data_IF_393783180424
#
_entry.id   IF_393783180424
#
_cell.length_a   1.000
_cell.length_b   1.000
_cell.length_c   1.000
_cell.angle_alpha   90.00
_cell.angle_beta   90.00
_cell.angle_gamma   90.00
#
_symmetry.space_group_name_H-M   'P 1'
#
loop_
_entity.id
_entity.type
_entity.pdbx_description
1 polymer ?
#
# COMPACT_ATOMS: atom_id res chain seq x y z
N UNK A 1 34.76 43.82 -25.49
CA UNK A 1 33.07 43.49 -25.49
C UNK A 1 32.65 41.82 -25.22
N UNK A 2 32.50 41.39 -24.21
CA UNK A 2 32.72 39.72 -24.27
C UNK A 2 30.94 39.63 -23.44
N UNK A 3 29.72 39.92 -24.03
CA UNK A 3 28.94 39.48 -23.66
C UNK A 3 28.17 38.62 -24.85
N UNK A 4 28.00 37.36 -24.01
CA UNK A 4 27.03 36.57 -24.53
C UNK A 4 27.86 35.14 -24.38
N UNK A 5 28.81 34.48 -22.97
CA UNK A 5 28.92 33.06 -22.28
C UNK A 5 28.56 32.83 -20.93
N UNK A 6 27.70 33.57 -20.75
CA UNK A 6 26.66 33.58 -19.67
C UNK A 6 25.41 32.90 -19.75
N UNK A 7 24.77 32.25 -21.14
CA UNK A 7 23.52 32.08 -21.27
C UNK A 7 23.60 30.06 -21.01
N UNK A 8 25.02 29.74 -21.65
CA UNK A 8 25.18 28.20 -21.74
C UNK A 8 25.71 27.46 -20.69
N UNK A 9 25.27 28.54 -19.03
CA UNK A 9 25.68 27.52 -18.17
C UNK A 9 24.27 27.34 -16.89
N UNK A 10 23.17 27.86 -17.96
CA UNK A 10 21.42 27.79 -16.68
C UNK A 10 20.67 26.71 -17.89
N UNK A 11 21.34 26.00 -18.19
CA UNK A 11 20.64 24.86 -19.54
C UNK A 11 20.82 23.61 -19.17
N UNK A 12 21.92 23.53 -18.13
CA UNK A 12 22.61 21.83 -17.26
C UNK A 12 22.45 21.30 -16.34
N UNK A 13 21.67 22.21 -15.29
CA UNK A 13 21.28 22.45 -13.96
C UNK A 13 20.13 22.24 -13.51
N UNK A 14 19.09 21.76 -14.86
CA UNK A 14 17.38 21.97 -14.75
C UNK A 14 17.15 20.69 -15.35
N UNK A 15 18.35 20.07 -15.96
CA UNK A 15 17.78 18.57 -16.89
C UNK A 15 17.83 17.10 -15.85
N UNK A 16 19.40 17.44 -15.02
CA UNK A 16 20.25 16.28 -14.23
C UNK A 16 19.29 16.06 -12.94
N UNK A 17 18.41 17.08 -12.26
CA UNK A 17 17.48 16.86 -11.72
C UNK A 17 16.09 16.15 -11.63
N UNK A 18 16.06 15.87 -12.97
CA UNK A 18 15.09 15.22 -13.70
C UNK A 18 15.17 13.53 -13.85
N UNK A 19 16.10 13.58 -14.42
CA UNK A 19 16.69 11.84 -14.57
C UNK A 19 16.79 11.25 -12.87
N UNK A 20 17.55 12.19 -12.44
CA UNK A 20 17.69 11.15 -10.77
C UNK A 20 16.28 10.74 -9.24
N UNK A 21 14.84 11.86 -10.32
CA UNK A 21 13.94 11.83 -9.50
C UNK A 21 13.38 10.70 -10.29
N UNK A 22 13.05 10.39 -11.49
CA UNK A 22 12.70 9.03 -11.97
C UNK A 22 13.15 7.96 -11.88
N UNK A 23 14.59 7.46 -11.59
CA UNK A 23 14.74 6.13 -11.31
C UNK A 23 15.21 5.91 -10.12
N UNK A 24 14.62 6.90 -9.24
CA UNK A 24 14.28 6.56 -7.21
C UNK A 24 13.05 6.37 -7.08
N UNK A 25 12.19 6.56 -7.65
CA UNK A 25 10.76 5.96 -7.83
C UNK A 25 10.45 4.70 -8.15
N UNK A 26 11.45 4.09 -8.61
CA UNK A 26 10.83 2.68 -9.32
C UNK A 26 11.20 1.34 -8.14
N UNK A 27 12.18 2.15 -7.01
CA UNK A 27 12.24 1.45 -5.46
C UNK A 27 11.28 1.45 -4.14
N UNK A 28 10.59 2.73 -4.73
CA UNK A 28 9.60 3.21 -3.51
C UNK A 28 8.29 2.91 -3.57
N UNK A 29 7.77 2.51 -4.81
CA UNK A 29 6.38 1.89 -5.33
C UNK A 29 6.41 0.89 -4.56
N UNK A 30 6.96 -0.34 -4.61
CA UNK A 30 6.66 -1.93 -4.28
C UNK A 30 6.80 -1.55 -2.64
N UNK A 31 6.73 -1.22 -1.94
CA UNK A 31 6.46 -0.94 -0.54
C UNK A 31 5.22 -0.14 -0.06
N UNK A 32 4.98 0.95 -0.84
CA UNK A 32 3.42 1.55 -0.96
C UNK A 32 2.28 0.73 -1.09
N UNK A 33 2.24 0.10 -1.87
CA UNK A 33 1.12 -0.92 -2.26
C UNK A 33 0.66 -1.90 -1.89
N UNK A 34 1.74 -2.58 -1.02
CA UNK A 34 0.96 -4.09 0.00
C UNK A 34 0.68 -2.26 1.80
N UNK A 35 1.44 -1.57 1.75
CA UNK A 35 0.61 -0.97 3.02
C UNK A 35 -0.62 -0.24 2.77
N UNK A 36 -0.95 0.36 1.42
CA UNK A 36 -2.47 1.11 0.92
C UNK A 36 -3.40 -0.20 0.96
N UNK A 37 -2.97 -1.64 0.13
CA UNK A 37 -3.80 -2.73 0.59
C UNK A 37 -4.52 -2.63 1.95
N UNK A 38 -3.26 -3.28 2.84
CA UNK A 38 -3.93 -3.60 4.49
C UNK A 38 -4.81 -2.37 4.81
N UNK A 39 -4.81 -1.19 4.89
CA UNK A 39 -5.34 -0.13 5.49
C UNK A 39 -6.80 0.50 4.40
N UNK A 40 -6.51 0.19 3.41
CA UNK A 40 -8.08 -0.27 2.42
C UNK A 40 -9.02 -1.26 2.69
N UNK A 41 -8.33 -2.35 2.90
CA UNK A 41 -9.50 -3.70 3.20
C UNK A 41 -9.69 -3.96 5.05
N UNK A 42 -8.88 -3.04 5.81
CA UNK A 42 -9.49 -2.78 7.05
C UNK A 42 -10.69 -1.98 6.93
N UNK A 43 -10.32 -0.25 6.17
CA UNK A 43 -11.56 0.17 5.99
C UNK A 43 -12.78 -0.56 5.37
N UNK A 44 -13.13 -1.07 4.39
CA UNK A 44 -13.98 -1.81 3.71
C UNK A 44 -14.52 -3.17 4.83
N UNK A 45 -13.60 -3.44 5.31
CA UNK A 45 -14.23 -4.19 6.63
C UNK A 45 -15.07 -3.95 7.38
N UNK A 46 -14.90 -2.92 8.34
CA UNK A 46 -15.27 -1.93 8.82
C UNK A 46 -16.65 -1.58 8.35
N UNK A 47 -16.35 -0.92 7.09
CA UNK A 47 -18.08 -0.55 6.45
C UNK A 47 -18.88 -1.73 6.20
N UNK A 48 -18.49 -2.98 6.11
CA UNK A 48 -19.38 -4.25 5.84
C UNK A 48 -19.93 -5.18 7.38
N UNK A 49 -19.11 -3.98 8.23
CA UNK A 49 -19.27 -4.63 9.76
C UNK A 49 -18.79 -6.07 10.02
N UNK A 50 -18.11 -6.39 9.06
CA UNK A 50 -17.09 -8.08 9.40
C UNK A 50 -16.43 -7.67 10.91
N UNK A 51 -16.82 -8.87 11.61
CA UNK A 51 -15.97 -8.57 12.65
C UNK A 51 -14.74 -9.78 12.84
N UNK A 52 -14.00 -8.78 13.65
CA UNK A 52 -12.75 -9.53 13.88
C UNK A 52 -12.77 -11.08 14.08
N UNK A 53 -13.29 -11.46 15.27
CA UNK A 53 -13.72 -12.82 15.55
C UNK A 53 -13.96 -13.66 14.56
N UNK A 54 -15.30 -13.31 13.50
CA UNK A 54 -15.44 -14.23 12.76
C UNK A 54 -14.46 -14.07 11.47
N UNK A 55 -13.28 -13.52 11.00
CA UNK A 55 -12.28 -13.59 10.49
C UNK A 55 -11.04 -14.52 11.14
N UNK A 56 -10.91 -14.32 12.97
CA UNK A 56 -10.66 -15.44 13.25
C UNK A 56 -10.69 -16.53 13.63
N UNK A 57 -11.86 -16.80 13.39
CA UNK A 57 -12.27 -18.17 13.33
C UNK A 57 -12.64 -18.91 11.72
N UNK A 58 -12.33 -18.14 10.53
CA UNK A 58 -12.25 -18.55 9.19
C UNK A 58 -10.68 -18.92 9.24
N UNK A 59 -9.75 -17.92 9.61
CA UNK A 59 -8.12 -17.98 9.58
C UNK A 59 -7.47 -18.98 10.23
N UNK A 60 -8.58 -19.25 11.36
CA UNK A 60 -7.92 -20.16 12.39
C UNK A 60 -6.56 -19.67 13.16
N UNK A 61 -6.64 -18.25 13.44
CA UNK A 61 -5.90 -17.45 14.40
C UNK A 61 -6.45 -16.44 15.36
N UNK A 62 -5.87 -16.18 16.24
CA UNK A 62 -6.23 -15.20 17.20
C UNK A 62 -6.77 -14.09 16.74
N UNK A 63 -8.10 -13.12 17.27
CA UNK A 63 -7.64 -11.55 16.54
C UNK A 63 -6.94 -10.93 16.48
N UNK A 64 -6.41 -11.11 17.32
CA UNK A 64 -4.82 -10.08 18.03
C UNK A 64 -3.85 -10.42 16.54
N UNK A 65 -3.68 -11.01 16.19
CA UNK A 65 -2.61 -11.60 14.82
C UNK A 65 -3.56 -10.73 13.84
N UNK A 66 -5.12 -10.77 13.41
CA UNK A 66 -5.56 -9.89 12.51
C UNK A 66 -5.61 -8.22 12.58
N UNK A 67 -5.60 -8.53 14.20
CA UNK A 67 -5.56 -6.29 14.48
C UNK A 67 -4.17 -6.13 13.84
N UNK A 68 -3.55 -7.21 14.50
CA UNK A 68 -1.91 -6.64 14.60
C UNK A 68 -1.54 -6.46 13.31
N UNK A 69 -2.13 -7.15 11.95
CA UNK A 69 -1.79 -7.43 10.65
C UNK A 69 -2.36 -5.86 10.41
N UNK A 70 -3.53 -5.56 10.15
CA UNK A 70 -4.45 -4.33 10.02
C UNK A 70 -3.62 -3.35 10.48
N UNK A 71 -2.80 -3.37 11.92
CA UNK A 71 -1.96 -2.45 12.12
C UNK A 71 -0.11 -2.16 11.43
N UNK A 72 0.03 -2.97 10.89
CA UNK A 72 1.28 -3.03 10.10
C UNK A 72 2.26 -3.56 11.46
N UNK A 73 1.87 -4.13 12.56
CA UNK A 73 2.92 -4.74 13.69
C UNK A 73 3.23 -5.96 13.25
N UNK A 74 2.71 -6.49 12.59
CA UNK A 74 2.48 -8.43 12.13
C UNK A 74 2.40 -8.66 10.75
N UNK A 75 3.57 -9.68 10.59
CA UNK A 75 3.21 -10.08 9.06
C UNK A 75 1.87 -11.48 9.58
N UNK A 76 1.22 -11.42 8.59
CA UNK A 76 0.38 -13.13 8.37
C UNK A 76 1.02 -13.48 7.01
N UNK A 77 0.84 -15.06 7.32
CA UNK A 77 1.14 -15.64 5.42
C UNK A 77 0.23 -15.69 4.80
N UNK A 78 0.54 -15.61 3.48
CA UNK A 78 0.42 -15.39 2.43
C UNK A 78 -1.08 -15.86 1.90
N UNK A 79 -1.13 -16.81 2.35
CA UNK A 79 -2.44 -17.88 2.11
C UNK A 79 -3.47 -17.58 3.05
N UNK A 80 -3.18 -16.82 4.47
CA UNK A 80 -4.35 -15.98 5.22
C UNK A 80 -4.24 -15.11 4.67
N UNK A 81 -3.76 -14.07 4.12
CA UNK A 81 -3.67 -12.70 3.55
C UNK A 81 -4.58 -13.04 2.24
N UNK A 82 -4.51 -13.82 1.71
CA UNK A 82 -5.38 -14.19 0.24
C UNK A 82 -7.06 -14.57 0.88
N UNK A 83 -7.12 -15.54 1.90
CA UNK A 83 -8.23 -15.82 2.52
C UNK A 83 -8.65 -14.66 2.86
N UNK A 84 -8.66 -13.54 3.72
CA UNK A 84 -8.42 -12.52 4.39
C UNK A 84 -9.45 -11.60 3.11
N UNK A 85 -8.62 -11.53 2.33
CA UNK A 85 -9.06 -10.48 0.64
C UNK A 85 -10.32 -11.32 0.35
N UNK A 86 -10.03 -12.63 -0.18
CA UNK A 86 -11.25 -12.99 -0.93
C UNK A 86 -12.59 -12.86 0.01
N UNK A 87 -12.20 -13.47 1.49
CA UNK A 87 -13.77 -13.25 2.24
C UNK A 87 -14.12 -11.86 1.87
N UNK A 88 -13.38 -10.81 1.87
CA UNK A 88 -13.75 -9.43 2.64
C UNK A 88 -14.41 -8.97 1.09
N UNK A 89 -14.02 -9.47 0.41
CA UNK A 89 -14.70 -9.25 -1.12
C UNK A 89 -16.01 -9.58 -1.17
N UNK A 90 -15.81 -11.06 -1.35
CA UNK A 90 -17.24 -12.19 -1.25
C UNK A 90 -18.55 -11.17 -0.31
N UNK A 91 -18.48 -10.51 0.57
CA UNK A 91 -19.05 -9.94 1.58
C UNK A 91 -19.89 -8.61 0.68
N UNK A 92 -19.13 -8.56 -0.05
CA UNK A 92 -20.00 -7.21 -0.76
C UNK A 92 -21.09 -7.45 -1.45
N UNK A 93 -21.26 -8.71 -1.59
CA UNK A 93 -22.97 -8.64 -2.67
C UNK A 93 -24.02 -9.00 -1.98
N UNK A 94 -23.42 -9.49 -0.24
CA UNK A 94 -24.71 -9.72 -0.17
C UNK A 94 -26.12 -9.18 1.01
N UNK A 95 -25.33 -8.07 1.26
CA UNK A 95 -26.40 -6.47 1.14
C UNK A 95 -27.07 -6.59 0.31
N UNK A 96 -28.46 -7.01 0.11
CA UNK A 96 -29.44 -6.55 -0.79
C UNK A 96 -30.37 -5.35 0.00
#
# INVERSE_FOLDING_TARGET
MVRSFLCLFILERGFFHRILSSLRYSNLEVGLEEMLDRDEFRLLRIKKRIRLKELAALLNCHKSHISNYENNRNGMSEEKVSMYRSYINEKVCAAK
#
